data_IF_642660093937
#
_entry.id   IF_642660093937
#
_cell.length_a   1.000
_cell.length_b   1.000
_cell.length_c   1.000
_cell.angle_alpha   90.00
_cell.angle_beta   90.00
_cell.angle_gamma   90.00
#
_symmetry.space_group_name_H-M   'P 1'
#
loop_
_entity.id
_entity.type
_entity.pdbx_description
1 polymer ?
#
# COMPACT_ATOMS: atom_id res chain seq x y z
N UNK A 1 60.45 -36.38 -11.77
CA UNK A 1 59.66 -36.79 -13.68
C UNK A 1 58.25 -36.57 -13.34
N UNK A 2 57.74 -35.73 -13.90
CA UNK A 2 57.49 -34.60 -14.79
C UNK A 2 56.68 -34.69 -15.33
N UNK A 3 55.26 -33.55 -14.99
CA UNK A 3 54.16 -33.23 -15.92
C UNK A 3 53.60 -32.37 -15.35
N UNK A 4 53.72 -31.04 -15.54
CA UNK A 4 53.15 -29.69 -15.21
C UNK A 4 52.12 -29.76 -16.26
N UNK A 5 50.12 -30.53 -15.55
CA UNK A 5 49.75 -29.54 -16.14
C UNK A 5 49.20 -28.13 -16.01
N UNK A 6 49.59 -27.56 -16.69
CA UNK A 6 49.21 -25.88 -16.48
C UNK A 6 47.81 -25.59 -16.52
N UNK A 7 47.07 -25.47 -15.94
CA UNK A 7 46.38 -25.25 -15.41
C UNK A 7 46.37 -23.13 -15.64
N UNK A 8 46.48 -23.22 -16.57
CA UNK A 8 45.94 -21.40 -16.96
C UNK A 8 44.92 -20.43 -15.96
N UNK A 9 45.37 -19.43 -15.51
CA UNK A 9 44.51 -18.87 -14.66
C UNK A 9 43.75 -18.26 -15.68
N UNK A 10 42.42 -18.74 -15.20
CA UNK A 10 41.14 -17.81 -16.30
C UNK A 10 41.39 -16.12 -15.58
N UNK A 11 41.67 -15.40 -16.64
CA UNK A 11 41.64 -13.77 -16.31
C UNK A 11 40.32 -13.68 -15.79
N UNK A 12 40.42 -13.27 -14.61
CA UNK A 12 39.09 -12.71 -13.88
C UNK A 12 38.44 -11.36 -14.97
N UNK A 13 37.64 -11.56 -15.08
CA UNK A 13 37.19 -10.62 -15.94
C UNK A 13 36.59 -9.43 -14.88
N UNK A 14 37.86 -8.63 -15.06
CA UNK A 14 37.85 -7.14 -14.47
C UNK A 14 36.82 -6.33 -15.32
N UNK A 15 35.77 -6.26 -14.65
CA UNK A 15 34.65 -5.71 -15.25
C UNK A 15 35.23 -4.20 -14.57
N UNK A 16 34.91 -2.96 -15.63
CA UNK A 16 35.45 -1.34 -15.30
C UNK A 16 34.70 -1.46 -13.93
N UNK A 17 35.37 -0.45 -13.18
CA UNK A 17 34.27 0.08 -12.29
C UNK A 17 33.13 1.11 -12.80
N UNK A 18 31.39 0.60 -12.63
CA UNK A 18 30.67 1.36 -13.00
C UNK A 18 31.20 3.06 -12.84
N UNK A 19 31.32 3.54 -14.47
CA UNK A 19 31.80 5.32 -14.23
C UNK A 19 30.53 6.00 -13.67
N UNK A 20 30.56 6.91 -12.86
CA UNK A 20 30.03 7.55 -11.65
C UNK A 20 28.76 8.76 -12.51
N UNK A 21 28.59 8.72 -13.69
CA UNK A 21 28.23 9.92 -14.43
C UNK A 21 26.56 9.05 -15.19
N UNK A 22 26.33 7.79 -15.14
CA UNK A 22 24.98 8.46 -15.71
C UNK A 22 23.70 7.57 -14.34
N UNK A 23 23.78 8.12 -13.21
CA UNK A 23 22.23 8.41 -12.90
C UNK A 23 21.48 8.33 -13.96
N UNK A 24 20.57 7.71 -14.53
CA UNK A 24 19.60 7.73 -15.22
C UNK A 24 18.57 9.02 -14.21
N UNK A 25 18.38 9.83 -14.73
CA UNK A 25 17.27 10.85 -13.75
C UNK A 25 16.02 10.53 -14.40
N UNK A 26 15.61 9.32 -13.91
CA UNK A 26 13.82 8.63 -14.14
C UNK A 26 13.05 9.97 -13.82
N UNK A 27 12.04 10.49 -14.76
CA UNK A 27 10.94 11.11 -13.63
C UNK A 27 10.41 11.01 -12.79
N UNK A 28 10.38 9.56 -11.90
CA UNK A 28 10.33 8.95 -10.83
C UNK A 28 11.39 9.53 -9.73
N UNK A 29 12.22 10.11 -10.09
CA UNK A 29 13.33 10.65 -9.17
C UNK A 29 13.19 11.84 -8.91
N UNK A 30 12.86 12.56 -9.79
CA UNK A 30 12.23 13.93 -9.47
C UNK A 30 11.22 14.67 -8.70
N UNK A 31 10.07 13.49 -8.73
CA UNK A 31 8.66 13.44 -7.95
C UNK A 31 8.87 13.07 -6.53
N UNK A 32 9.52 11.94 -6.48
CA UNK A 32 10.28 12.03 -4.67
C UNK A 32 11.05 12.71 -4.43
N UNK A 33 11.66 13.45 -4.87
CA UNK A 33 12.61 14.82 -4.40
C UNK A 33 11.87 15.49 -3.86
N UNK A 34 10.44 15.75 -4.21
CA UNK A 34 9.68 17.22 -4.17
C UNK A 34 8.18 16.76 -3.03
N UNK A 35 8.60 15.30 -3.23
CA UNK A 35 7.21 14.74 -1.94
C UNK A 35 7.23 14.92 -0.58
N UNK A 36 6.13 15.70 -0.08
CA UNK A 36 6.87 16.07 1.25
C UNK A 36 6.91 14.71 2.51
N UNK A 37 7.42 14.88 3.44
CA UNK A 37 7.58 13.76 4.36
C UNK A 37 6.66 13.34 4.57
N UNK A 38 6.48 12.47 5.32
CA UNK A 38 5.35 11.56 6.50
C UNK A 38 5.87 11.93 7.91
N UNK A 39 4.77 12.77 8.16
CA UNK A 39 4.80 13.14 9.53
C UNK A 39 4.40 12.35 10.71
N UNK A 40 4.25 12.62 11.61
CA UNK A 40 3.83 12.09 13.06
C UNK A 40 2.58 12.38 12.91
N UNK A 41 1.80 13.59 12.36
CA UNK A 41 0.42 13.68 12.20
C UNK A 41 -0.38 12.58 11.49
N UNK A 42 0.66 12.45 9.75
CA UNK A 42 -0.08 11.38 8.73
C UNK A 42 -0.21 10.58 9.73
N UNK A 43 0.75 10.02 10.32
CA UNK A 43 1.12 8.44 11.04
C UNK A 43 -0.54 8.24 12.11
N UNK A 44 -0.97 9.64 12.91
CA UNK A 44 -2.19 9.95 13.49
C UNK A 44 -3.36 9.46 12.69
N UNK A 45 -3.33 10.15 11.86
CA UNK A 45 -4.35 9.98 10.65
C UNK A 45 -4.74 8.96 10.03
N UNK A 46 -3.95 8.14 9.79
CA UNK A 46 -3.75 6.91 8.98
C UNK A 46 -4.38 5.93 10.11
N UNK A 47 -3.69 6.27 11.30
CA UNK A 47 -4.17 5.24 12.06
C UNK A 47 -5.90 5.45 12.55
N UNK A 48 -6.31 7.32 12.78
CA UNK A 48 -7.95 7.43 12.69
C UNK A 48 -8.74 6.34 11.51
N UNK A 49 -8.28 6.64 10.16
CA UNK A 49 -8.15 5.98 9.13
C UNK A 49 -8.83 4.77 9.36
N UNK A 50 -7.66 4.03 9.32
CA UNK A 50 -7.96 2.36 10.28
C UNK A 50 -9.12 1.94 11.13
N UNK A 51 -8.97 2.97 12.08
CA UNK A 51 -10.53 2.55 12.85
C UNK A 51 -11.46 3.05 12.48
N UNK A 52 -11.62 3.73 11.54
CA UNK A 52 -12.79 3.94 10.70
C UNK A 52 -13.45 2.91 9.95
N UNK A 53 -12.23 2.90 9.33
CA UNK A 53 -12.68 1.57 8.18
C UNK A 53 -13.10 0.04 8.69
N UNK A 54 -12.44 -0.21 9.79
CA UNK A 54 -12.47 -1.36 10.39
C UNK A 54 -13.82 -1.67 11.31
N UNK A 55 -14.30 -0.53 11.65
CA UNK A 55 -15.22 -0.35 12.26
C UNK A 55 -16.83 -0.55 10.89
N UNK A 56 -16.61 0.08 10.11
CA UNK A 56 -17.15 0.16 8.67
C UNK A 56 -16.91 -1.75 8.55
N UNK A 57 -16.71 -1.92 7.98
CA UNK A 57 -16.18 -3.32 8.13
C UNK A 57 -16.81 -4.62 8.64
N UNK A 58 -16.61 -4.25 10.09
CA UNK A 58 -17.26 -5.23 10.81
C UNK A 58 -18.57 -5.16 10.45
N UNK A 59 -19.16 -3.70 10.53
CA UNK A 59 -20.76 -3.57 10.68
C UNK A 59 -21.72 -3.69 9.24
N UNK A 60 -20.48 -4.25 8.32
CA UNK A 60 -21.68 -4.09 6.87
C UNK A 60 -20.99 -5.76 6.44
N UNK A 61 -19.99 -5.88 7.12
CA UNK A 61 -19.34 -7.59 6.64
C UNK A 61 -19.04 -7.32 5.55
N UNK A 62 -18.15 -8.47 4.67
CA UNK A 62 -17.48 -9.20 3.82
C UNK A 62 -18.23 -10.20 2.67
N UNK A 63 -19.11 -10.39 3.47
CA UNK A 63 -20.71 -11.22 3.07
C UNK A 63 -20.50 -11.31 1.20
N UNK A 64 -19.94 -11.82 0.59
CA UNK A 64 -20.58 -11.73 -1.08
C UNK A 64 -21.43 -13.28 -0.94
N UNK A 65 -23.19 -12.36 -2.32
CA UNK A 65 -23.79 -13.22 -1.96
C UNK A 65 -23.53 -14.16 -3.47
N UNK A 66 -23.79 -15.09 -3.35
CA UNK A 66 -23.43 -16.19 -4.49
C UNK A 66 -24.11 -15.70 -5.89
N UNK A 67 -25.10 -14.46 -5.83
CA UNK A 67 -25.63 -13.75 -6.89
C UNK A 67 -24.92 -12.49 -7.14
N UNK A 68 -23.80 -11.93 -6.25
CA UNK A 68 -22.77 -10.90 -6.60
C UNK A 68 -22.21 -10.69 -7.88
N UNK A 69 -22.80 -9.35 -8.38
CA UNK A 69 -21.98 -8.44 -9.60
C UNK A 69 -20.39 -9.09 -9.29
N UNK A 70 -19.70 -8.88 -10.86
CA UNK A 70 -18.29 -9.10 -10.44
C UNK A 70 -17.88 -8.07 -9.75
N UNK A 71 -18.48 -6.85 -9.85
CA UNK A 71 -17.80 -5.26 -8.78
C UNK A 71 -17.89 -5.38 -7.55
N UNK A 72 -19.26 -6.14 -6.99
CA UNK A 72 -19.32 -6.61 -5.87
C UNK A 72 -18.47 -7.36 -4.89
N UNK A 73 -17.68 -8.31 -5.64
CA UNK A 73 -16.46 -9.46 -5.20
C UNK A 73 -15.64 -8.75 -5.62
N UNK A 74 -14.99 -8.19 -6.38
CA UNK A 74 -14.06 -6.92 -6.72
C UNK A 74 -13.43 -6.11 -5.21
N UNK A 75 -14.96 -5.39 -4.85
CA UNK A 75 -14.25 -4.61 -3.44
C UNK A 75 -14.58 -5.29 -2.21
N UNK A 76 -15.19 -6.24 -2.11
CA UNK A 76 -14.79 -7.03 -0.97
C UNK A 76 -13.40 -8.24 -0.84
N UNK A 77 -12.76 -8.19 -2.01
CA UNK A 77 -11.51 -8.91 -1.84
C UNK A 77 -10.91 -7.58 -1.69
N UNK A 78 -11.23 -6.82 -1.95
CA UNK A 78 -10.16 -5.25 -1.82
C UNK A 78 -10.56 -4.70 -0.35
N UNK A 79 -11.50 -4.73 0.12
CA UNK A 79 -11.76 -4.66 1.93
C UNK A 79 -10.81 -5.73 2.77
N UNK A 80 -11.00 -6.86 2.16
CA UNK A 80 -10.71 -7.94 2.85
C UNK A 80 -9.08 -7.91 2.86
N UNK A 81 -7.83 -7.89 1.40
CA UNK A 81 -7.26 -7.32 1.92
C UNK A 81 -6.38 -6.60 2.47
N UNK A 82 -7.34 -5.32 2.52
CA UNK A 82 -6.94 -3.62 3.51
C UNK A 82 -7.31 -4.48 4.99
N UNK A 83 -8.08 -5.32 5.23
CA UNK A 83 -8.54 -5.33 6.49
C UNK A 83 -6.89 -6.70 7.17
N UNK A 84 -6.82 -7.74 6.25
CA UNK A 84 -5.51 -8.59 6.81
C UNK A 84 -4.27 -7.58 7.12
N UNK A 85 -3.98 -6.40 6.22
CA UNK A 85 -2.86 -5.75 6.82
C UNK A 85 -2.91 -4.98 7.65
N UNK A 86 -4.09 -4.42 8.25
CA UNK A 86 -4.22 -3.35 9.40
C UNK A 86 -3.78 -3.78 10.74
N UNK A 87 -3.50 -5.41 10.74
CA UNK A 87 -2.24 -5.24 12.38
C UNK A 87 -1.59 -5.03 11.77
N UNK A 88 -0.68 -5.38 10.73
CA UNK A 88 0.78 -4.98 10.25
C UNK A 88 1.01 -3.50 10.25
N UNK A 89 -0.30 -2.74 9.36
CA UNK A 89 0.36 -1.43 9.60
C UNK A 89 -0.30 -0.80 10.70
N UNK A 90 -0.49 -1.02 11.59
CA UNK A 90 -0.69 -0.82 13.31
C UNK A 90 0.80 -0.14 13.72
N UNK A 91 0.93 -2.07 13.83
CA UNK A 91 2.46 -2.57 14.56
C UNK A 91 3.90 -1.37 13.83
N UNK A 92 3.57 -1.08 12.84
CA UNK A 92 4.51 -0.69 12.29
C UNK A 92 4.24 0.96 12.54
N UNK A 93 2.96 1.57 12.38
CA UNK A 93 2.94 3.12 13.39
C UNK A 93 3.50 3.22 14.94
N UNK A 94 3.32 2.24 15.68
CA UNK A 94 4.03 2.46 16.63
C UNK A 94 4.76 2.13 16.98
N UNK A 95 5.80 1.25 16.24
CA UNK A 95 6.84 0.44 16.16
C UNK A 95 7.88 1.91 15.93
N UNK A 96 7.21 2.57 14.69
CA UNK A 96 8.17 3.77 14.29
C UNK A 96 7.75 5.58 14.97
N UNK A 97 6.26 5.65 15.30
CA UNK A 97 6.26 6.69 15.87
C UNK A 97 5.92 6.81 17.46
N UNK A 98 6.04 6.12 18.20
CA UNK A 98 5.17 5.89 19.34
C UNK A 98 6.32 5.17 20.19
N UNK A 99 7.10 3.67 19.97
CA UNK A 99 7.37 3.07 20.53
C UNK A 99 9.20 2.97 20.56
N UNK A 100 9.92 4.19 20.95
CA UNK A 100 11.12 4.21 21.27
C UNK A 100 11.57 5.33 22.29
N UNK A 101 12.79 5.43 22.93
CA UNK A 101 13.06 6.83 23.44
C UNK A 101 12.99 8.06 22.56
N UNK A 102 13.12 7.61 21.75
CA UNK A 102 13.17 8.64 20.51
C UNK A 102 12.14 8.52 19.31
N UNK A 103 11.02 8.98 19.54
CA UNK A 103 10.08 8.63 18.32
C UNK A 103 10.64 9.41 17.46
N UNK A 104 10.21 9.06 15.84
CA UNK A 104 10.59 9.45 14.67
C UNK A 104 9.74 10.58 14.49
N UNK A 105 10.12 11.86 14.14
CA UNK A 105 9.16 12.59 13.85
C UNK A 105 8.63 12.87 12.70
N UNK A 106 9.53 12.25 11.47
CA UNK A 106 9.21 12.56 9.93
C UNK A 106 10.27 11.39 9.15
N UNK A 107 9.16 10.30 8.10
CA UNK A 107 9.84 9.94 7.07
C UNK A 107 10.23 10.86 5.68
N UNK A 108 11.65 11.43 5.17
CA UNK A 108 11.64 11.34 3.76
C UNK A 108 10.47 10.66 3.01
N UNK A 109 10.32 11.38 2.06
CA UNK A 109 8.96 11.05 0.97
C UNK A 109 9.58 9.07 0.31
N UNK A 110 10.38 9.49 0.03
CA UNK A 110 11.35 8.12 -0.37
C UNK A 110 11.80 7.11 0.61
N UNK A 111 11.63 7.20 1.88
CA UNK A 111 11.91 6.21 2.61
C UNK A 111 11.13 4.92 2.49
N UNK A 112 11.34 3.67 2.76
CA UNK A 112 10.45 3.03 2.21
C UNK A 112 9.03 2.68 3.12
N UNK A 113 9.40 2.96 4.67
CA UNK A 113 8.09 3.21 5.39
C UNK A 113 7.04 3.89 5.32
N UNK A 114 7.33 5.26 4.68
CA UNK A 114 6.53 6.49 4.31
C UNK A 114 6.09 6.05 2.72
N UNK A 115 6.65 5.78 1.59
CA UNK A 115 6.04 4.95 0.71
C UNK A 115 4.79 3.69 1.21
N UNK A 116 4.78 2.56 1.99
CA UNK A 116 3.99 1.70 2.29
C UNK A 116 3.31 2.41 3.18
N UNK A 117 2.85 3.10 3.79
CA UNK A 117 1.99 4.39 4.69
C UNK A 117 1.72 4.93 3.95
N UNK A 118 1.55 5.64 2.77
CA UNK A 118 0.67 6.63 1.77
C UNK A 118 0.44 5.31 0.64
N UNK A 119 0.70 4.48 0.55
CA UNK A 119 0.04 3.14 -0.53
C UNK A 119 -0.98 2.80 0.16
N UNK A 120 -0.65 2.60 1.03
CA UNK A 120 -1.75 1.87 2.33
C UNK A 120 -2.88 2.60 2.56
N UNK A 121 -2.87 4.24 2.89
CA UNK A 121 -3.57 5.26 2.87
C UNK A 121 -4.42 5.24 1.72
N UNK A 122 -3.89 5.71 0.54
CA UNK A 122 -4.48 5.64 -0.90
C UNK A 122 -4.98 4.31 -0.79
N UNK A 123 -5.07 3.13 -1.16
CA UNK A 123 -5.82 2.46 -1.03
C UNK A 123 -6.73 2.24 -0.15
N UNK A 124 -6.73 2.56 0.73
CA UNK A 124 -8.14 2.41 1.83
C UNK A 124 -9.16 3.56 1.80
N UNK A 125 -8.32 4.51 1.16
CA UNK A 125 -9.23 5.83 0.46
C UNK A 125 -9.82 5.23 -0.56
N UNK A 126 -9.40 5.00 -1.44
CA UNK A 126 -9.89 5.02 -2.78
C UNK A 126 -10.77 3.20 -2.54
N UNK A 127 -10.53 2.91 -1.48
CA UNK A 127 -11.74 1.51 -1.22
C UNK A 127 -12.91 1.90 -0.47
N UNK A 128 -12.73 2.69 0.35
CA UNK A 128 -13.86 3.26 1.54
C UNK A 128 -14.60 4.04 -0.01
N UNK A 129 -14.28 4.89 -0.61
CA UNK A 129 -15.05 5.63 -1.45
C UNK A 129 -15.59 5.18 -2.78
N UNK A 130 -15.03 4.03 -3.17
CA UNK A 130 -15.51 3.26 -4.03
C UNK A 130 -16.53 2.36 -3.90
N UNK A 131 -16.71 1.12 -2.46
CA UNK A 131 -18.06 0.84 -1.48
C UNK A 131 -18.95 2.23 -1.38
N UNK A 132 -18.27 2.96 -0.91
CA UNK A 132 -20.04 3.80 -0.60
C UNK A 132 -20.33 4.30 -1.73
N UNK A 133 -19.58 4.40 -2.52
CA UNK A 133 -20.43 4.59 -4.13
C UNK A 133 -21.23 3.71 -4.49
N UNK A 134 -20.57 2.38 -4.69
CA UNK A 134 -21.35 1.11 -4.60
C UNK A 134 -22.53 0.77 -3.93
N UNK A 135 -22.49 1.05 -2.69
CA UNK A 135 -23.45 0.89 -1.75
C UNK A 135 -25.19 2.15 -2.21
N UNK A 136 -24.37 3.32 -2.60
CA UNK A 136 -25.77 4.59 -3.02
C UNK A 136 -26.36 4.00 -4.29
N UNK A 137 -25.53 3.58 -5.19
CA UNK A 137 -25.69 2.82 -6.39
C UNK A 137 -27.11 1.71 -6.37
N UNK A 138 -26.66 0.68 -5.40
CA UNK A 138 -27.15 -0.29 -5.00
C UNK A 138 -29.34 -0.45 -4.19
N UNK A 139 -28.65 0.89 -3.51
CA UNK A 139 -29.90 1.56 -2.41
C UNK A 139 -30.59 1.73 -3.87
N UNK A 140 -30.67 2.95 -4.67
CA UNK A 140 -31.28 3.55 -5.71
C UNK A 140 -31.75 2.84 -6.47
N UNK A 141 -30.62 1.44 -7.34
CA UNK A 141 -31.90 0.47 -7.69
C UNK A 141 -32.93 -0.48 -7.17
N UNK A 142 -32.37 -0.53 -5.80
CA UNK A 142 -33.55 -1.13 -5.18
C UNK A 142 -34.83 -0.42 -4.93
N UNK A 143 -34.91 1.23 -4.95
CA UNK A 143 -35.85 1.87 -4.78
C UNK A 143 -36.70 1.87 -6.11
N UNK A 144 -35.93 2.07 -7.01
CA UNK A 144 -36.58 2.02 -8.38
C UNK A 144 -37.38 0.51 -8.46
N UNK A 145 -36.73 -0.27 -8.51
CA UNK A 145 -37.36 -1.72 -8.27
C UNK A 145 -38.58 -1.75 -7.95
N UNK A 146 -38.72 -1.15 -6.31
CA UNK A 146 -39.87 -1.36 -5.57
C UNK A 146 -40.72 -0.48 -6.12
N UNK A 147 -40.61 1.17 -6.53
CA UNK A 147 -41.73 2.19 -7.40
C UNK A 147 -42.41 1.06 -8.49
N UNK A 148 -41.80 0.70 -9.40
CA UNK A 148 -42.18 0.18 -10.47
C UNK A 148 -43.47 -0.88 -10.06
N UNK A 149 -43.10 -1.78 -9.12
CA UNK A 149 -44.27 -3.10 -8.67
C UNK A 149 -45.72 -2.60 -7.98
N UNK A 150 -46.02 -1.31 -8.02
CA UNK A 150 -46.62 -0.22 -7.50
C UNK A 150 -47.82 0.24 -8.66
#
# INVERSE_FOLDING_TARGET
MGDANLLKPVEALVLPPPSSDQRLSSPANKAAVDAEPFTYDDAVALHCQIEFFQRSYQKEGYKVSDNASSREIELAMIRGTLNLRIHEIRLALFHNFVAFPTPTASFPASHPTAILFRDYQNTLTSATEAWAKFLKEKRYHRDEQSQRRR
#
